data_IF_730763080501
#
_entry.id   IF_730763080501
#
_cell.length_a   1.000
_cell.length_b   1.000
_cell.length_c   1.000
_cell.angle_alpha   90.00
_cell.angle_beta   90.00
_cell.angle_gamma   90.00
#
_symmetry.space_group_name_H-M   'P 1'
#
loop_
_entity.id
_entity.type
_entity.pdbx_description
1 polymer ?
#
# COMPACT_ATOMS: atom_id res chain seq x y z
N UNK A 1 11.86 16.81 -8.99
CA UNK A 1 11.58 15.28 -9.85
C UNK A 1 13.48 14.97 -10.02
N UNK A 2 13.20 13.24 -9.25
CA UNK A 2 14.74 12.35 -9.32
C UNK A 2 15.58 12.88 -8.36
N UNK A 3 15.56 14.03 -7.36
CA UNK A 3 16.89 14.76 -6.71
C UNK A 3 16.86 13.50 -5.27
N UNK A 4 16.16 12.48 -5.21
CA UNK A 4 16.73 11.96 -4.00
C UNK A 4 16.76 10.61 -4.57
N UNK A 5 17.16 10.12 -5.68
CA UNK A 5 16.93 8.58 -6.53
C UNK A 5 18.58 8.20 -5.95
N UNK A 6 18.09 6.79 -5.63
CA UNK A 6 19.53 5.89 -5.47
C UNK A 6 20.12 4.99 -6.59
N UNK A 7 21.62 4.54 -6.94
CA UNK A 7 21.61 3.53 -7.80
C UNK A 7 20.12 2.08 -7.73
N UNK A 8 19.86 2.13 -6.88
CA UNK A 8 18.75 0.85 -6.66
C UNK A 8 17.11 1.19 -7.04
N UNK A 9 16.73 2.42 -7.03
CA UNK A 9 15.75 3.43 -7.52
C UNK A 9 15.84 3.62 -8.95
N UNK A 10 16.98 3.90 -9.61
CA UNK A 10 17.06 3.58 -10.90
C UNK A 10 17.65 2.72 -11.93
N UNK A 11 17.62 0.98 -10.69
CA UNK A 11 17.38 -0.16 -11.52
C UNK A 11 18.81 -0.22 -12.29
N UNK A 12 19.90 0.32 -11.43
CA UNK A 12 20.97 0.15 -11.74
C UNK A 12 21.72 -1.48 -11.92
N UNK A 13 22.62 -2.38 -12.79
CA UNK A 13 22.81 -3.61 -13.21
C UNK A 13 23.65 -4.17 -10.97
N UNK A 14 23.02 -4.87 -10.68
CA UNK A 14 23.93 -5.37 -9.18
C UNK A 14 23.45 -4.87 -7.85
N UNK A 15 22.30 -3.47 -8.25
CA UNK A 15 21.81 -2.89 -6.84
C UNK A 15 20.13 -3.83 -6.81
N UNK A 16 20.62 -3.99 -5.58
CA UNK A 16 19.66 -4.64 -4.66
C UNK A 16 19.19 -3.79 -3.53
N UNK A 17 17.47 -3.89 -2.94
CA UNK A 17 17.04 -3.20 -2.26
C UNK A 17 17.69 -3.51 -0.97
N UNK A 18 17.81 -2.72 0.40
CA UNK A 18 18.38 -3.33 1.72
C UNK A 18 16.95 -2.84 2.52
N UNK A 19 16.32 -3.69 3.74
CA UNK A 19 15.53 -3.46 4.28
C UNK A 19 15.26 -2.23 5.46
N UNK A 20 14.58 -1.24 5.38
CA UNK A 20 14.86 -0.59 6.47
C UNK A 20 14.16 -0.94 7.85
N UNK A 21 14.81 -1.24 8.97
CA UNK A 21 14.44 -1.58 9.97
C UNK A 21 12.58 -1.41 10.53
N UNK A 22 12.82 0.40 10.69
CA UNK A 22 11.74 1.14 10.83
C UNK A 22 10.59 0.59 10.43
N UNK A 23 11.02 0.55 8.91
CA UNK A 23 9.43 -0.01 7.87
C UNK A 23 9.07 -1.09 8.48
N UNK A 24 9.77 -2.58 9.10
CA UNK A 24 9.36 -3.50 9.71
C UNK A 24 8.69 -3.58 10.87
N UNK A 25 9.30 -2.78 11.54
CA UNK A 25 8.53 -2.55 12.85
C UNK A 25 7.31 -1.49 12.70
N UNK A 26 7.19 -0.69 11.56
CA UNK A 26 6.06 -0.16 11.40
C UNK A 26 4.76 -0.78 11.07
N UNK A 27 5.39 -1.72 10.46
CA UNK A 27 4.03 -3.03 9.57
C UNK A 27 3.60 -3.79 10.60
N UNK A 28 4.56 -4.57 11.40
CA UNK A 28 4.33 -5.04 12.66
C UNK A 28 3.68 -4.25 13.90
N UNK A 29 3.33 -3.22 13.87
CA UNK A 29 2.38 -2.04 14.77
C UNK A 29 1.53 -2.26 13.85
N UNK A 30 1.22 -1.96 12.81
CA UNK A 30 -0.12 -2.07 12.00
C UNK A 30 -0.96 -3.35 12.19
N UNK A 31 -0.17 -4.69 11.72
CA UNK A 31 -0.91 -5.70 11.91
C UNK A 31 -1.02 -5.76 13.32
N UNK A 32 -0.46 -5.25 14.60
CA UNK A 32 -0.95 -5.93 15.58
C UNK A 32 -2.14 -4.90 15.97
N UNK A 33 -2.03 -3.51 15.50
CA UNK A 33 -3.65 -2.83 15.26
C UNK A 33 -4.72 -2.97 14.46
N UNK A 34 -4.61 -3.87 13.87
CA UNK A 34 -5.60 -4.29 13.05
C UNK A 34 -5.84 -5.87 13.64
N UNK A 35 -5.56 -6.59 14.60
CA UNK A 35 -6.01 -7.68 15.58
C UNK A 35 -5.14 -8.50 14.91
N UNK A 36 -4.01 -8.88 13.69
CA UNK A 36 -3.47 -9.65 13.32
C UNK A 36 -2.81 -10.43 14.16
N UNK A 37 -2.36 -12.13 13.97
CA UNK A 37 -1.22 -12.31 13.88
C UNK A 37 0.12 -12.24 13.20
N UNK A 38 1.22 -12.23 13.89
CA UNK A 38 2.09 -11.56 13.65
C UNK A 38 3.35 -12.68 13.39
N UNK A 39 3.59 -12.85 12.07
CA UNK A 39 4.45 -14.12 11.79
C UNK A 39 5.92 -13.98 12.36
N UNK A 40 6.15 -15.41 12.83
CA UNK A 40 7.92 -15.36 13.42
C UNK A 40 8.65 -15.81 12.46
N UNK A 41 8.44 -15.51 11.11
CA UNK A 41 9.37 -15.89 10.25
C UNK A 41 8.27 -15.19 8.74
N UNK A 42 9.24 -14.22 7.78
CA UNK A 42 8.30 -13.59 6.61
C UNK A 42 9.64 -13.78 5.80
N UNK A 43 9.18 -13.48 4.52
CA UNK A 43 9.98 -13.30 3.44
C UNK A 43 9.41 -12.70 2.20
N UNK A 44 10.81 -11.59 1.77
CA UNK A 44 10.41 -11.48 0.66
C UNK A 44 10.22 -11.99 -0.97
N UNK A 45 9.79 -12.17 -1.84
CA UNK A 45 9.38 -12.41 -3.21
C UNK A 45 9.65 -11.19 -4.39
N UNK A 46 9.97 -11.46 -5.35
CA UNK A 46 10.31 -10.43 -6.49
C UNK A 46 9.11 -10.92 -7.34
N UNK A 47 8.33 -9.87 -7.27
CA UNK A 47 6.69 -9.77 -8.39
C UNK A 47 7.39 -8.83 -9.57
N UNK A 48 7.52 -9.76 -10.58
CA UNK A 48 8.00 -9.20 -11.59
C UNK A 48 6.69 -7.68 -12.36
N UNK A 49 7.41 -6.83 -12.41
CA UNK A 49 6.52 -5.89 -12.97
C UNK A 49 7.15 -4.73 -13.83
N UNK A 50 6.84 -4.80 -15.42
CA UNK A 50 7.93 -4.28 -16.47
C UNK A 50 6.90 -2.99 -16.96
N UNK A 51 7.25 -1.94 -15.79
CA UNK A 51 6.65 -0.73 -16.08
C UNK A 51 7.58 0.14 -16.15
N UNK A 52 7.30 1.37 -16.82
CA UNK A 52 8.38 2.61 -17.03
C UNK A 52 8.66 3.32 -15.85
N UNK A 53 7.87 2.98 -14.80
CA UNK A 53 7.83 3.76 -13.19
C UNK A 53 8.54 2.37 -12.35
N UNK A 54 9.26 1.39 -12.62
CA UNK A 54 9.72 0.41 -11.63
C UNK A 54 11.04 -0.05 -12.62
N UNK A 55 12.15 0.78 -12.67
CA UNK A 55 13.53 0.49 -13.46
C UNK A 55 14.05 -0.85 -13.11
N UNK A 56 14.08 -1.60 -11.63
CA UNK A 56 14.51 -2.48 -12.15
C UNK A 56 13.73 -4.16 -12.18
N UNK A 57 12.63 -4.15 -12.74
CA UNK A 57 11.69 -4.77 -13.24
C UNK A 57 10.98 -6.23 -12.32
N UNK A 58 10.72 -5.46 -11.00
CA UNK A 58 10.77 -6.34 -10.15
C UNK A 58 10.11 -5.10 -8.99
N UNK A 59 9.38 -5.60 -8.32
CA UNK A 59 8.99 -5.02 -6.85
C UNK A 59 9.22 -5.90 -6.34
N UNK A 60 9.34 -5.85 -5.02
CA UNK A 60 9.71 -6.71 -3.63
C UNK A 60 8.05 -7.07 -3.21
N UNK A 61 7.37 -7.85 -2.62
CA UNK A 61 6.24 -8.16 -1.67
C UNK A 61 6.47 -9.47 -0.63
N UNK A 62 5.70 -9.26 0.17
CA UNK A 62 5.69 -9.96 0.62
C UNK A 62 4.67 -11.46 0.45
N UNK A 63 3.99 -11.24 -0.60
CA UNK A 63 2.27 -11.50 -0.89
C UNK A 63 1.97 -13.37 -0.05
N UNK A 64 3.28 -13.96 -0.79
CA UNK A 64 3.01 -15.69 0.13
C UNK A 64 3.57 -15.99 1.37
N UNK A 65 4.05 -14.78 2.33
CA UNK A 65 4.71 -15.03 3.52
C UNK A 65 4.23 -13.57 3.89
N UNK A 66 3.21 -13.72 4.34
CA UNK A 66 3.24 -11.88 5.11
C UNK A 66 3.72 -11.71 6.42
N UNK A 67 4.21 -10.51 7.06
CA UNK A 67 4.59 -10.10 8.52
C UNK A 67 3.04 -10.74 9.40
N UNK A 68 1.67 -10.54 8.39
CA UNK A 68 0.90 -10.04 9.69
C UNK A 68 -0.28 -10.77 8.91
N UNK A 69 -1.15 -11.70 9.12
CA UNK A 69 -2.08 -12.54 8.61
C UNK A 69 -3.38 -12.20 9.76
N UNK A 70 -4.98 -13.23 9.13
CA UNK A 70 -5.85 -13.31 9.81
C UNK A 70 -6.36 -12.20 10.90
N UNK A 71 -6.58 -11.32 10.58
CA UNK A 71 -6.91 -10.01 11.39
C UNK A 71 -7.92 -9.62 11.57
N UNK A 72 -8.46 -8.46 11.91
CA UNK A 72 -10.17 -7.87 11.65
C UNK A 72 -9.97 -6.25 11.51
N UNK A 73 -10.79 -5.66 11.76
CA UNK A 73 -11.12 -4.14 11.95
C UNK A 73 -12.74 -4.34 11.74
N UNK A 74 -13.41 -3.46 13.15
CA UNK A 74 -14.39 -3.60 13.13
C UNK A 74 -14.99 -1.70 12.49
N UNK A 75 -15.72 -1.39 11.70
CA UNK A 75 -16.26 -0.62 11.21
C UNK A 75 -17.60 0.08 11.15
N UNK A 76 -17.80 0.87 12.20
CA UNK A 76 -18.60 1.34 12.86
C UNK A 76 -19.60 2.28 11.17
N UNK A 77 -20.96 2.34 11.21
CA UNK A 77 -21.71 3.03 10.57
C UNK A 77 -22.18 4.00 11.36
N UNK A 78 -22.74 4.61 10.48
CA UNK A 78 -23.19 6.26 10.85
C UNK A 78 -24.78 6.12 11.52
N UNK A 79 -25.07 5.18 11.71
CA UNK A 79 -26.38 4.83 12.26
C UNK A 79 -25.73 3.73 13.47
N UNK A 80 -24.71 3.74 13.84
CA UNK A 80 -23.84 2.66 14.83
C UNK A 80 -24.08 1.22 14.85
N UNK A 81 -24.24 0.72 13.71
CA UNK A 81 -24.07 -0.43 13.13
C UNK A 81 -22.45 -0.84 13.26
N UNK A 82 -22.49 -1.81 13.77
CA UNK A 82 -20.68 -2.22 13.15
C UNK A 82 -20.87 -3.15 12.44
N UNK A 83 -19.59 -3.51 11.54
CA UNK A 83 -19.46 -4.56 10.66
C UNK A 83 -17.91 -4.94 10.80
N UNK A 84 -17.66 -6.43 11.05
CA UNK A 84 -16.58 -7.25 11.11
C UNK A 84 -15.73 -6.66 9.68
N UNK A 85 -14.80 -6.32 9.09
CA UNK A 85 -14.21 -6.63 8.18
C UNK A 85 -13.04 -7.31 8.60
N UNK A 86 -12.89 -8.61 7.78
CA UNK A 86 -11.65 -9.88 8.34
C UNK A 86 -10.54 -9.32 7.62
N UNK A 87 -9.98 -9.36 7.80
CA UNK A 87 -8.55 -8.92 7.09
C UNK A 87 -7.66 -10.41 6.98
N UNK A 88 -7.36 -10.73 5.87
CA UNK A 88 -6.47 -11.93 5.08
C UNK A 88 -5.07 -11.77 5.52
N UNK A 89 -4.38 -10.48 5.26
CA UNK A 89 -3.30 -10.32 5.31
C UNK A 89 -2.38 -9.14 5.54
N UNK A 90 -1.62 -8.53 6.11
CA UNK A 90 -0.48 -7.22 5.49
C UNK A 90 0.59 -7.61 5.53
N UNK A 91 1.27 -7.05 4.04
CA UNK A 91 2.29 -7.67 3.96
C UNK A 91 3.02 -6.15 3.46
N UNK A 92 4.39 -6.25 3.55
CA UNK A 92 5.47 -4.88 3.00
C UNK A 92 5.41 -5.31 1.64
N UNK A 93 6.01 -4.11 0.81
CA UNK A 93 5.84 -3.87 -0.36
C UNK A 93 7.06 -2.76 -0.37
N UNK A 94 7.21 -2.73 -1.56
CA UNK A 94 7.63 -1.12 -1.74
C UNK A 94 6.96 -0.63 -3.16
N UNK A 95 6.92 0.70 -2.99
CA UNK A 95 6.37 1.77 -3.69
C UNK A 95 6.84 2.15 -4.90
N UNK A 96 6.11 1.84 -6.24
CA UNK A 96 6.36 2.77 -7.63
C UNK A 96 7.15 3.83 -8.11
N UNK A 97 7.59 4.35 -8.89
CA UNK A 97 7.65 5.79 -9.08
C UNK A 97 6.66 6.40 -9.74
N UNK A 98 6.87 7.72 -10.04
CA UNK A 98 5.45 8.06 -9.97
C UNK A 98 5.44 8.90 -11.68
N UNK A 99 4.65 8.58 -12.44
CA UNK A 99 4.30 8.52 -13.53
C UNK A 99 3.01 10.17 -13.74
N UNK A 100 3.67 11.17 -14.45
CA UNK A 100 2.49 12.03 -15.24
C UNK A 100 2.66 12.12 -16.67
N UNK A 101 1.54 12.23 -16.85
CA UNK A 101 0.84 11.92 -18.32
C UNK A 101 0.85 13.92 -18.97
N UNK A 102 1.59 14.20 -19.67
CA UNK A 102 2.01 15.55 -20.68
C UNK A 102 1.26 16.01 -21.83
N UNK A 103 0.74 16.86 -22.32
CA UNK A 103 -0.70 17.36 -23.50
C UNK A 103 -2.25 16.54 -23.25
N UNK A 104 -2.68 15.82 -22.18
CA UNK A 104 -3.87 15.49 -22.69
C UNK A 104 -4.47 16.37 -21.27
N UNK A 105 -5.60 16.59 -21.84
CA UNK A 105 -6.62 17.21 -21.08
C UNK A 105 -7.16 16.88 -19.72
N UNK A 106 -6.97 15.55 -19.07
CA UNK A 106 -7.35 14.81 -18.17
C UNK A 106 -6.40 14.32 -17.42
N UNK A 107 -5.30 14.48 -17.40
CA UNK A 107 -3.75 14.24 -16.98
C UNK A 107 -3.82 12.16 -16.98
N UNK A 108 -4.70 11.78 -17.74
CA UNK A 108 -4.73 10.63 -17.98
C UNK A 108 -3.80 9.99 -19.57
N UNK A 109 -3.32 8.95 -19.57
CA UNK A 109 -2.48 8.41 -20.21
C UNK A 109 -2.96 8.86 -21.86
N UNK A 110 -4.52 8.54 -21.97
CA UNK A 110 -5.01 8.91 -23.12
C UNK A 110 -5.09 10.23 -23.41
N UNK A 111 -4.47 10.78 -24.63
CA UNK A 111 -3.95 11.71 -25.03
C UNK A 111 -3.48 12.52 -24.78
N UNK A 112 -2.03 11.98 -23.99
CA UNK A 112 -0.72 12.71 -23.65
C UNK A 112 0.02 12.40 -25.10
N UNK A 113 1.07 13.31 -25.11
CA UNK A 113 2.28 13.61 -26.02
C UNK A 113 3.25 12.39 -25.66
N UNK A 114 3.48 13.07 -24.25
CA UNK A 114 4.55 12.11 -23.38
C UNK A 114 3.88 12.07 -21.81
N UNK A 115 5.36 11.17 -21.34
CA UNK A 115 4.96 10.90 -19.84
C UNK A 115 6.64 11.09 -19.31
N UNK A 116 6.19 11.82 -18.41
CA UNK A 116 7.22 11.92 -17.37
C UNK A 116 7.29 11.38 -16.10
N UNK A 117 8.87 10.53 -15.58
CA UNK A 117 8.67 9.60 -14.36
C UNK A 117 9.41 10.43 -13.33
N UNK A 118 9.06 10.76 -12.56
CA UNK A 118 9.56 10.70 -11.00
C UNK A 118 10.22 9.40 -10.21
N UNK A 119 11.09 9.01 -9.99
CA UNK A 119 11.63 7.94 -8.97
C UNK A 119 12.11 8.36 -7.37
N UNK A 120 11.53 9.77 -7.27
CA UNK A 120 11.67 10.21 -5.66
C UNK A 120 10.96 9.07 -5.33
N UNK A 121 9.43 8.25 -5.26
CA UNK A 121 8.60 7.77 -4.31
C UNK A 121 9.50 6.10 -4.86
N UNK A 122 10.16 5.91 -6.00
CA UNK A 122 10.33 4.93 -5.83
C UNK A 122 11.64 3.85 -4.58
N UNK A 123 10.44 2.59 -4.10
CA UNK A 123 11.30 2.05 -3.19
C UNK A 123 11.08 2.51 -1.74
N UNK A 124 9.95 4.03 -1.41
CA UNK A 124 9.78 3.84 -0.37
C UNK A 124 8.84 2.47 -0.19
N UNK A 125 8.36 2.36 1.79
CA UNK A 125 8.30 1.28 2.13
C UNK A 125 6.71 1.61 1.99
N UNK A 126 5.92 0.09 1.65
CA UNK A 126 4.34 0.25 1.21
C UNK A 126 4.19 -0.65 2.20
N UNK A 127 2.66 -0.62 2.36
CA UNK A 127 1.76 -1.78 3.31
C UNK A 127 1.09 -2.01 2.59
N UNK A 128 0.35 -3.36 1.84
CA UNK A 128 -1.13 -3.63 1.41
C UNK A 128 -1.49 -4.38 2.56
N UNK A 129 -2.59 -3.97 3.08
CA UNK A 129 -3.69 -4.67 3.89
C UNK A 129 -5.28 -4.92 3.05
N UNK A 130 -4.69 -6.70 2.87
CA UNK A 130 -5.94 -7.52 1.96
C UNK A 130 -7.50 -7.39 3.03
N UNK A 131 -8.58 -7.55 2.83
CA UNK A 131 -9.38 -7.61 3.39
C UNK A 131 -10.03 -9.14 2.66
N UNK A 132 -10.22 -10.15 3.62
CA UNK A 132 -11.62 -10.79 2.71
C UNK A 132 -13.00 -10.10 2.37
N UNK A 133 -13.50 -10.86 1.57
CA UNK A 133 -14.68 -10.22 0.54
C UNK A 133 -15.74 -9.98 1.81
N UNK A 134 -16.37 -8.78 2.00
CA UNK A 134 -17.26 -8.25 3.32
C UNK A 134 -18.71 -9.22 2.84
N UNK A 135 -19.36 -10.20 3.43
CA UNK A 135 -20.37 -10.66 3.16
C UNK A 135 -21.69 -10.12 3.88
N UNK A 136 -22.80 -10.15 3.42
CA UNK A 136 -24.01 -9.88 4.53
C UNK A 136 -24.13 -8.59 4.68
N UNK A 137 -23.62 -7.17 3.85
CA UNK A 137 -23.53 -6.14 3.87
C UNK A 137 -24.81 -5.98 2.77
N UNK A 138 -24.84 -6.34 2.24
CA UNK A 138 -25.86 -6.20 0.77
C UNK A 138 -25.93 -4.35 -0.14
N UNK A 139 -26.65 -3.99 0.39
CA UNK A 139 -26.92 -2.05 0.01
C UNK A 139 -26.10 -1.57 0.61
N UNK A 140 -25.57 -2.25 1.87
CA UNK A 140 -24.61 -1.54 2.82
C UNK A 140 -23.12 -1.32 2.58
N UNK A 141 -22.72 -2.37 1.88
CA UNK A 141 -21.80 -2.71 1.27
C UNK A 141 -20.71 -1.51 1.25
N UNK A 142 -21.20 -0.29 0.53
CA UNK A 142 -20.23 1.21 0.20
C UNK A 142 -19.98 1.45 1.43
N UNK A 143 -21.13 1.90 2.13
CA UNK A 143 -21.01 2.63 3.54
C UNK A 143 -20.11 1.93 4.38
N UNK A 144 -20.18 0.18 4.13
CA UNK A 144 -18.80 -0.27 5.28
C UNK A 144 -17.63 -0.07 4.71
N UNK A 145 -17.37 -0.11 2.92
CA UNK A 145 -16.22 -0.03 2.72
C UNK A 145 -15.67 1.93 3.18
N UNK A 146 -16.40 2.74 3.03
CA UNK A 146 -16.36 3.58 3.75
C UNK A 146 -16.16 4.08 5.22
N UNK A 147 -16.86 3.10 5.80
CA UNK A 147 -16.25 3.17 7.27
C UNK A 147 -15.44 2.38 7.63
N UNK A 148 -14.84 1.36 7.20
CA UNK A 148 -13.53 0.91 7.29
C UNK A 148 -12.02 1.81 6.46
N UNK A 149 -12.39 2.09 5.71
CA UNK A 149 -11.13 2.92 5.05
C UNK A 149 -10.65 4.48 6.37
N UNK A 150 -12.32 4.84 6.72
CA UNK A 150 -11.98 5.61 7.61
C UNK A 150 -11.44 5.58 8.65
N UNK A 151 -11.98 4.38 9.62
CA UNK A 151 -11.07 3.88 10.50
C UNK A 151 -10.05 3.34 10.70
N UNK A 152 -9.59 3.10 9.54
CA UNK A 152 -7.88 2.07 9.21
C UNK A 152 -7.07 3.53 9.18
N UNK A 153 -7.51 4.63 7.93
CA UNK A 153 -7.17 6.02 7.93
C UNK A 153 -6.65 6.75 9.28
N UNK A 154 -7.30 6.53 10.35
CA UNK A 154 -7.18 6.86 11.44
C UNK A 154 -6.09 6.28 12.91
N UNK A 155 -6.11 4.83 12.65
CA UNK A 155 -5.74 4.19 13.35
C UNK A 155 -4.29 4.13 12.70
N UNK A 156 -4.08 3.96 11.55
CA UNK A 156 -2.63 4.24 11.19
C UNK A 156 -2.11 6.22 11.24
N UNK A 157 -2.88 7.33 11.01
CA UNK A 157 -2.32 8.10 11.91
C UNK A 157 -2.25 8.30 13.42
N UNK A 158 -2.91 7.35 13.99
CA UNK A 158 -2.77 7.56 15.95
C UNK A 158 -1.60 6.81 15.92
N UNK A 159 -1.13 5.52 15.39
CA UNK A 159 -0.10 5.16 14.94
C UNK A 159 1.43 5.65 14.46
N UNK A 160 0.95 6.66 14.15
CA UNK A 160 2.34 7.94 13.66
C UNK A 160 3.12 7.22 12.36
N UNK A 161 2.55 6.58 11.61
CA UNK A 161 2.98 5.20 10.87
C UNK A 161 3.27 5.86 9.14
N UNK A 162 2.12 6.95 9.19
CA UNK A 162 1.53 7.46 8.05
C UNK A 162 0.53 8.93 7.97
N UNK A 163 1.15 9.85 6.91
CA UNK A 163 0.06 10.96 7.50
C UNK A 163 -0.85 11.10 6.64
N UNK A 164 -1.53 9.51 6.22
CA UNK A 164 -2.38 9.57 5.37
C UNK A 164 -3.21 10.45 4.80
N UNK A 165 -2.45 10.88 3.31
CA UNK A 165 -2.52 11.86 2.80
C UNK A 165 -2.81 11.49 1.14
N UNK A 166 -4.16 11.21 1.03
CA UNK A 166 -4.82 10.26 0.14
C UNK A 166 -4.62 11.28 -1.65
N UNK A 167 -4.21 12.65 -0.58
CA UNK A 167 -4.22 13.53 -2.52
C UNK A 167 -2.39 13.55 -2.51
N UNK A 168 -1.62 13.05 -1.86
CA UNK A 168 0.06 12.77 -2.05
C UNK A 168 -0.42 11.10 -2.03
N UNK A 169 -1.02 10.30 -2.33
CA UNK A 169 -0.51 8.83 -2.23
C UNK A 169 -0.47 8.23 -1.60
N UNK A 170 0.34 8.93 0.29
CA UNK A 170 0.08 7.85 0.98
C UNK A 170 -0.78 6.68 1.65
N UNK A 171 -2.12 7.20 1.29
CA UNK A 171 -3.20 5.92 1.25
C UNK A 171 -3.91 5.70 0.04
N UNK A 172 -4.32 4.69 -0.23
CA UNK A 172 -5.42 4.09 -1.22
C UNK A 172 -5.74 2.83 -1.60
N UNK A 173 -7.29 2.85 -1.92
CA UNK A 173 -8.05 2.02 -1.01
C UNK A 173 -8.92 1.43 -2.68
N UNK A 174 -8.80 0.62 -3.24
CA UNK A 174 -9.18 -0.41 -3.98
C UNK A 174 -10.08 -0.86 -3.85
N UNK A 175 -11.64 -1.16 -4.58
CA UNK A 175 -12.87 -1.61 -3.71
C UNK A 175 -13.41 -2.34 -5.03
#
# INVERSE_FOLDING_TARGET
>A
PNSQTCPTCLGLPGSLPALNRTAVESAMRIGLALNCQVAEWCRFARKNYFYPDMPKNFQTSQYDEPIAFKGHLDAELDDGTVHRVEIERAHMEEDTGKTLHVGGATGRIQGAVHSLVDYNRAGIPLIEIVTKPIEGTGELAAATAKAYVSELRELVRALGVSDVRMEQGSLRADV
#
